data_IF_525140874236
#
_entry.id   IF_525140874236
#
_cell.length_a   1.000
_cell.length_b   1.000
_cell.length_c   1.000
_cell.angle_alpha   90.00
_cell.angle_beta   90.00
_cell.angle_gamma   90.00
#
_symmetry.space_group_name_H-M   'P 1'
#
loop_
_entity.id
_entity.type
_entity.pdbx_description
1 polymer ?
#
# COMPACT_ATOMS: atom_id res chain seq x y z
N UNK A 1 -0.98 -37.47 14.30
CA UNK A 1 -0.59 -36.44 13.80
C UNK A 1 0.61 -35.54 13.80
N UNK A 2 1.38 -35.95 12.70
CA UNK A 2 2.23 -35.21 12.31
C UNK A 2 2.14 -33.76 11.07
N UNK A 3 2.15 -32.56 11.58
CA UNK A 3 2.46 -31.52 10.39
C UNK A 3 3.23 -31.20 9.26
N UNK A 4 2.97 -31.10 8.14
CA UNK A 4 3.68 -30.98 7.03
C UNK A 4 4.18 -30.15 6.96
N UNK A 5 5.53 -29.55 6.95
CA UNK A 5 6.61 -28.52 6.66
C UNK A 5 6.22 -28.51 5.23
N UNK A 6 5.42 -26.68 4.77
CA UNK A 6 5.77 -26.61 3.52
C UNK A 6 7.39 -25.77 3.46
N UNK A 7 7.80 -26.13 2.44
CA UNK A 7 9.34 -25.17 2.03
C UNK A 7 9.43 -24.82 1.04
N UNK A 8 9.31 -22.92 1.77
CA UNK A 8 9.07 -21.76 0.35
C UNK A 8 10.84 -21.96 -0.51
N UNK A 9 10.40 -22.24 -1.86
CA UNK A 9 11.20 -22.34 -2.58
C UNK A 9 11.89 -20.48 -3.07
N UNK A 10 13.32 -20.35 -3.22
CA UNK A 10 13.97 -19.48 -3.67
C UNK A 10 13.22 -18.52 -5.10
N UNK A 11 13.26 -17.42 -5.16
CA UNK A 11 12.49 -16.35 -6.11
C UNK A 11 13.25 -17.06 -7.70
N UNK A 12 14.53 -17.60 -7.35
CA UNK A 12 15.98 -17.58 -8.40
C UNK A 12 15.31 -19.03 -9.39
N UNK A 13 14.18 -19.93 -9.00
CA UNK A 13 13.66 -21.15 -9.45
C UNK A 13 12.80 -20.60 -10.21
N UNK A 14 11.42 -19.47 -9.83
CA UNK A 14 10.88 -19.09 -10.83
C UNK A 14 11.23 -18.34 -12.48
N UNK A 15 12.25 -17.85 -12.39
CA UNK A 15 13.19 -17.10 -13.30
C UNK A 15 13.54 -17.47 -14.35
N UNK A 16 13.43 -19.48 -14.30
CA UNK A 16 14.30 -20.55 -15.55
C UNK A 16 12.55 -20.50 -16.44
N UNK A 17 12.17 -19.76 -16.41
CA UNK A 17 10.76 -19.96 -17.17
C UNK A 17 11.12 -18.68 -18.85
N UNK A 18 12.28 -18.38 -18.55
CA UNK A 18 12.51 -17.26 -19.95
C UNK A 18 12.37 -18.00 -21.24
N UNK A 19 12.05 -19.65 -21.29
CA UNK A 19 11.92 -20.18 -22.71
C UNK A 19 10.76 -19.95 -23.38
N UNK A 20 9.64 -19.34 -22.47
CA UNK A 20 8.68 -18.84 -23.39
C UNK A 20 8.46 -17.14 -24.18
N UNK A 21 9.85 -17.01 -23.57
CA UNK A 21 9.72 -14.94 -24.74
C UNK A 21 10.45 -15.52 -25.83
N UNK A 22 11.16 -16.71 -26.44
CA UNK A 22 11.85 -17.04 -27.46
C UNK A 22 10.59 -16.72 -28.68
N UNK A 23 9.53 -17.74 -28.14
CA UNK A 23 9.07 -18.26 -29.74
C UNK A 23 7.68 -16.48 -30.20
N UNK A 24 7.96 -15.83 -29.27
CA UNK A 24 6.80 -14.48 -29.88
C UNK A 24 7.67 -13.52 -30.72
N UNK A 25 8.98 -13.36 -30.52
CA UNK A 25 9.54 -12.71 -31.78
C UNK A 25 10.08 -12.87 -33.13
N UNK A 26 8.98 -13.95 -33.54
CA UNK A 26 9.40 -14.58 -34.77
C UNK A 26 8.44 -14.55 -35.78
N UNK A 27 7.43 -13.68 -35.92
CA UNK A 27 6.27 -13.51 -36.89
C UNK A 27 5.72 -11.89 -37.74
N UNK A 28 6.61 -11.09 -36.96
CA UNK A 28 6.03 -9.87 -37.27
C UNK A 28 7.01 -9.42 -38.96
N UNK A 29 6.69 -9.66 -39.98
CA UNK A 29 6.69 -8.94 -41.12
C UNK A 29 5.62 -8.45 -41.80
N UNK A 30 4.90 -7.36 -41.62
CA UNK A 30 3.93 -7.04 -42.53
C UNK A 30 4.07 -5.69 -43.01
N UNK A 31 3.99 -5.28 -44.08
CA UNK A 31 3.71 -4.50 -45.31
C UNK A 31 3.11 -3.61 -45.66
N UNK A 32 2.92 -2.14 -45.14
CA UNK A 32 2.32 -0.95 -45.66
C UNK A 32 1.97 -0.62 -46.99
N UNK A 33 0.51 -1.08 -47.29
CA UNK A 33 -0.42 0.23 -48.96
C UNK A 33 -0.83 0.60 -48.67
N UNK A 34 -1.37 1.92 -48.50
CA UNK A 34 -2.43 2.55 -48.92
C UNK A 34 -3.19 3.25 -48.07
N UNK A 35 -3.38 4.83 -48.16
CA UNK A 35 -4.14 5.84 -48.39
C UNK A 35 -5.51 5.79 -48.09
N UNK A 36 -5.98 6.42 -46.59
CA UNK A 36 -6.41 7.86 -46.78
C UNK A 36 -6.86 7.95 -45.38
N UNK A 37 -6.73 9.27 -45.43
CA UNK A 37 -7.27 10.45 -43.87
C UNK A 37 -8.63 9.68 -43.50
N UNK A 38 -8.06 9.11 -42.16
CA UNK A 38 -9.09 9.32 -40.72
C UNK A 38 -8.18 9.25 -39.91
N UNK A 39 -8.18 9.98 -38.84
CA UNK A 39 -8.06 9.65 -37.58
C UNK A 39 -7.47 8.18 -37.11
N UNK A 40 -6.46 8.03 -37.31
CA UNK A 40 -6.11 6.68 -36.54
C UNK A 40 -6.08 6.14 -35.67
N UNK A 41 -7.71 5.38 -35.24
CA UNK A 41 -7.80 4.56 -33.96
C UNK A 41 -6.90 3.83 -34.33
N UNK A 42 -5.61 3.42 -32.95
CA UNK A 42 -4.65 2.55 -32.92
C UNK A 42 -5.73 0.89 -32.95
N UNK A 43 -5.77 0.60 -34.28
CA UNK A 43 -6.07 -0.88 -34.09
C UNK A 43 -5.58 -1.87 -33.10
N UNK A 44 -5.86 -2.00 -31.87
CA UNK A 44 -5.55 -2.73 -31.14
C UNK A 44 -5.88 -3.87 -31.73
N UNK A 45 -5.52 -5.08 -32.84
CA UNK A 45 -6.07 -6.41 -33.67
C UNK A 45 -5.98 -7.19 -31.83
N UNK A 46 -7.36 -7.45 -31.30
CA UNK A 46 -7.08 -8.32 -30.38
C UNK A 46 -8.04 -9.52 -31.15
N UNK A 47 -7.13 -10.22 -31.38
CA UNK A 47 -7.63 -11.53 -31.80
C UNK A 47 -7.92 -12.50 -30.81
N UNK A 48 -9.55 -12.48 -30.27
CA UNK A 48 -9.97 -13.60 -29.86
C UNK A 48 -9.34 -13.68 -28.46
N UNK A 49 -9.47 -13.58 -27.34
CA UNK A 49 -10.76 -14.01 -26.20
C UNK A 49 -11.18 -13.22 -25.43
N UNK A 50 -12.88 -13.21 -25.71
CA UNK A 50 -13.59 -11.53 -24.71
C UNK A 50 -13.80 -12.42 -23.54
N UNK A 51 -13.05 -12.38 -22.56
CA UNK A 51 -13.44 -11.76 -21.07
C UNK A 51 -13.79 -10.24 -21.14
N UNK A 52 -14.44 -9.59 -20.27
CA UNK A 52 -14.87 -8.24 -20.56
C UNK A 52 -13.32 -7.28 -20.59
N UNK A 53 -13.21 -6.84 -21.40
CA UNK A 53 -11.72 -6.08 -21.83
C UNK A 53 -11.00 -5.62 -20.93
N UNK A 54 -9.80 -6.12 -20.75
CA UNK A 54 -8.78 -5.96 -20.08
C UNK A 54 -8.27 -4.58 -19.54
N UNK A 55 -8.74 -3.64 -20.45
CA UNK A 55 -8.66 -2.14 -20.44
C UNK A 55 -10.27 -1.47 -19.52
N UNK A 56 -11.00 -2.40 -19.25
CA UNK A 56 -12.39 -1.94 -19.04
C UNK A 56 -12.33 -2.09 -17.59
N UNK A 57 -11.81 -3.12 -17.00
CA UNK A 57 -11.35 -3.42 -15.41
C UNK A 57 -10.61 -2.85 -14.58
N UNK A 58 -9.06 -2.20 -15.58
CA UNK A 58 -7.87 -1.74 -14.82
C UNK A 58 -8.22 -0.50 -14.49
N UNK A 59 -9.34 0.38 -15.10
CA UNK A 59 -9.44 1.68 -14.58
C UNK A 59 -10.88 2.23 -13.92
N UNK A 60 -10.99 1.03 -12.61
CA UNK A 60 -12.34 0.87 -11.85
C UNK A 60 -11.78 1.37 -10.06
N UNK A 61 -12.80 1.62 -9.67
CA UNK A 61 -12.77 1.15 -7.90
C UNK A 61 -12.56 -0.42 -7.71
N UNK A 62 -11.59 -0.56 -6.89
CA UNK A 62 -11.52 -1.87 -6.64
C UNK A 62 -13.01 -2.48 -5.93
N UNK A 63 -13.62 -3.86 -6.38
CA UNK A 63 -14.87 -3.84 -5.75
C UNK A 63 -14.23 -5.58 -5.04
N UNK A 64 -13.07 -6.21 -5.13
CA UNK A 64 -12.71 -7.05 -4.92
C UNK A 64 -11.30 -7.01 -3.89
N UNK A 65 -11.01 -7.96 -3.65
CA UNK A 65 -9.46 -8.14 -3.02
C UNK A 65 -8.41 -8.45 -4.05
N UNK A 66 -8.85 -8.59 -5.29
CA UNK A 66 -8.00 -9.29 -6.33
C UNK A 66 -8.13 -7.83 -7.35
N UNK A 67 -9.02 -7.28 -7.50
CA UNK A 67 -9.18 -6.15 -8.21
C UNK A 67 -7.99 -5.26 -7.42
N UNK A 68 -8.04 -5.04 -5.95
CA UNK A 68 -7.13 -4.13 -5.38
C UNK A 68 -5.77 -4.83 -5.73
N UNK A 69 -5.34 -5.67 -5.47
CA UNK A 69 -3.95 -6.19 -5.21
C UNK A 69 -3.79 -6.24 -6.89
N UNK A 70 -4.22 -6.08 -7.96
CA UNK A 70 -3.79 -5.47 -9.25
C UNK A 70 -3.30 -4.13 -9.36
N UNK A 71 -4.31 -3.08 -8.41
CA UNK A 71 -4.26 -1.79 -8.58
C UNK A 71 -2.78 -1.32 -7.68
N UNK A 72 -2.56 -2.25 -6.84
CA UNK A 72 -1.27 -1.89 -6.16
C UNK A 72 0.09 -2.04 -7.08
N UNK A 73 -0.69 -3.51 -7.73
CA UNK A 73 1.23 -3.92 -8.62
C UNK A 73 1.16 -2.59 -9.97
N UNK A 74 -0.52 -1.80 -10.17
CA UNK A 74 -0.10 -1.50 -11.16
C UNK A 74 0.41 -0.14 -11.15
N UNK A 75 0.54 0.73 -9.37
CA UNK A 75 0.78 2.01 -9.19
C UNK A 75 2.62 1.51 -8.96
N UNK A 76 2.55 0.08 -8.60
CA UNK A 76 4.12 -0.06 -8.20
C UNK A 76 5.21 0.10 -9.95
N UNK A 77 4.38 -0.37 -10.75
CA UNK A 77 4.92 -0.75 -12.56
C UNK A 77 5.59 0.66 -12.83
N UNK A 78 4.08 1.38 -12.43
CA UNK A 78 4.24 3.14 -12.77
C UNK A 78 4.77 3.81 -12.88
N UNK A 79 5.50 3.57 -10.76
CA UNK A 79 6.56 4.34 -10.14
C UNK A 79 7.74 3.67 -10.43
N UNK A 80 8.22 2.26 -11.27
CA UNK A 80 9.05 2.21 -11.78
C UNK A 80 9.76 2.63 -13.16
N UNK A 81 8.41 3.09 -13.44
CA UNK A 81 8.66 3.42 -14.98
C UNK A 81 8.46 4.99 -15.04
N UNK A 82 8.17 5.63 -14.23
CA UNK A 82 8.19 7.14 -13.93
C UNK A 82 9.58 8.01 -12.94
N UNK A 83 10.03 6.69 -12.10
CA UNK A 83 11.50 6.81 -11.13
C UNK A 83 10.87 7.98 -10.46
N UNK A 84 11.49 8.94 -10.18
CA UNK A 84 12.14 10.14 -9.30
C UNK A 84 11.19 11.11 -10.09
N UNK A 85 10.50 11.00 -10.99
CA UNK A 85 9.81 11.96 -11.56
C UNK A 85 8.70 12.45 -11.54
N UNK A 86 8.64 13.10 -10.57
CA UNK A 86 7.21 13.87 -10.23
C UNK A 86 6.66 14.55 -10.98
N UNK A 87 6.92 14.90 -12.08
CA UNK A 87 6.08 15.92 -13.37
C UNK A 87 5.90 14.85 -14.30
N UNK A 88 6.19 13.62 -14.53
CA UNK A 88 5.74 12.77 -15.58
C UNK A 88 4.89 12.80 -15.54
N UNK A 89 4.11 12.90 -17.26
CA UNK A 89 2.51 12.97 -17.07
C UNK A 89 1.90 11.25 -16.58
N UNK A 90 2.69 10.32 -16.71
CA UNK A 90 1.75 8.97 -15.58
C UNK A 90 1.17 9.59 -14.10
N UNK A 91 1.93 10.52 -13.06
CA UNK A 91 2.11 10.95 -11.99
C UNK A 91 0.89 11.31 -11.33
N UNK A 92 -0.47 11.05 -12.44
CA UNK A 92 -1.29 11.64 -12.41
C UNK A 92 -2.80 11.01 -11.87
N UNK A 93 -1.93 9.65 -13.20
CA UNK A 93 -2.39 8.33 -13.43
C UNK A 93 -2.25 7.51 -11.75
N UNK A 94 -1.23 7.88 -11.03
CA UNK A 94 -0.36 7.43 -9.89
C UNK A 94 -1.53 7.72 -9.19
N UNK A 95 -1.61 9.06 -8.62
CA UNK A 95 -2.82 9.97 -7.93
C UNK A 95 -4.05 9.37 -7.95
N UNK A 96 -4.89 9.11 -8.88
CA UNK A 96 -6.22 8.55 -9.55
C UNK A 96 -6.00 7.20 -8.59
N UNK A 97 -5.48 6.22 -8.83
CA UNK A 97 -5.42 4.84 -8.66
C UNK A 97 -4.99 5.19 -7.10
N UNK A 98 -3.60 5.98 -6.91
CA UNK A 98 -3.75 6.03 -5.26
C UNK A 98 -5.36 6.42 -4.36
N UNK A 99 -6.00 7.01 -5.07
CA UNK A 99 -7.36 7.44 -4.59
C UNK A 99 -8.12 6.30 -3.66
N UNK A 100 -8.03 5.25 -5.24
CA UNK A 100 -8.97 4.59 -4.74
C UNK A 100 -8.66 3.29 -4.02
N UNK A 101 -7.41 3.18 -4.16
CA UNK A 101 -6.79 2.06 -3.31
C UNK A 101 -7.04 2.80 -1.46
N UNK A 102 -6.79 3.72 -1.72
CA UNK A 102 -6.91 4.70 -0.01
C UNK A 102 -8.34 4.33 0.50
N UNK A 103 -9.46 4.70 -0.39
CA UNK A 103 -10.39 4.29 -0.47
C UNK A 103 -11.15 3.12 0.28
N UNK A 104 -10.34 1.85 -0.45
CA UNK A 104 -10.70 0.31 -0.15
C UNK A 104 -9.94 0.75 1.29
N UNK A 105 -8.88 0.49 1.81
CA UNK A 105 -8.34 0.12 2.66
C UNK A 105 -8.79 0.82 3.73
N UNK A 106 -9.36 1.82 3.74
CA UNK A 106 -10.18 2.53 4.84
C UNK A 106 -11.17 2.15 5.18
N UNK A 107 -12.17 1.08 4.27
CA UNK A 107 -13.49 0.36 4.35
C UNK A 107 -13.43 -1.16 4.90
N UNK A 108 -11.83 -1.74 4.16
CA UNK A 108 -12.07 -3.11 4.18
C UNK A 108 -10.85 -3.62 4.92
N UNK A 109 -9.75 -2.64 5.01
CA UNK A 109 -8.37 -2.41 5.97
C UNK A 109 -8.27 -1.53 7.17
N UNK A 110 -9.44 -1.16 8.20
CA UNK A 110 -9.12 -0.60 8.61
C UNK A 110 -7.85 -0.56 9.60
N UNK A 111 -6.72 0.29 9.64
CA UNK A 111 -5.89 -0.11 10.43
C UNK A 111 -5.99 0.05 11.93
N UNK A 112 -5.74 -1.06 12.90
CA UNK A 112 -6.50 -0.85 14.27
C UNK A 112 -5.76 0.08 15.02
N UNK A 113 -6.55 1.01 15.42
CA UNK A 113 -6.29 1.99 16.36
C UNK A 113 -5.00 1.46 17.44
N UNK A 114 -3.75 2.08 17.61
CA UNK A 114 -2.83 1.75 18.37
C UNK A 114 -3.34 1.54 19.85
N UNK A 115 -3.04 1.37 20.78
CA UNK A 115 -3.84 1.56 22.10
C UNK A 115 -2.69 2.79 22.83
N UNK A 116 -3.78 3.28 23.63
CA UNK A 116 -2.82 4.95 23.65
C UNK A 116 -0.86 5.02 24.64
N UNK A 117 -1.04 3.27 25.12
CA UNK A 117 0.18 3.22 25.71
C UNK A 117 1.30 2.71 24.94
N UNK A 118 0.81 1.88 23.68
CA UNK A 118 2.31 1.82 22.81
C UNK A 118 2.23 3.41 21.61
N UNK A 119 1.21 3.74 21.76
CA UNK A 119 1.44 5.41 21.31
C UNK A 119 2.45 6.17 22.34
N UNK A 120 2.45 6.27 23.72
CA UNK A 120 2.96 6.90 24.42
C UNK A 120 4.37 6.32 24.28
N UNK A 121 5.06 5.13 24.20
CA UNK A 121 6.45 3.98 24.05
C UNK A 121 6.70 4.61 22.96
N UNK A 122 5.94 4.86 21.51
CA UNK A 122 6.39 5.32 20.38
C UNK A 122 6.81 6.58 20.62
N UNK A 123 6.27 7.52 21.41
CA UNK A 123 6.27 9.15 21.56
C UNK A 123 8.02 9.39 22.60
N UNK A 124 8.01 8.63 23.63
CA UNK A 124 9.08 8.48 24.50
C UNK A 124 10.58 8.08 24.06
N UNK A 125 10.38 7.11 22.94
CA UNK A 125 11.72 6.53 21.92
C UNK A 125 12.29 7.99 21.26
N UNK A 126 10.96 8.17 20.34
CA UNK A 126 11.41 9.98 19.02
C UNK A 126 11.68 10.69 19.61
N UNK A 127 11.03 11.03 21.13
CA UNK A 127 11.77 12.11 21.57
C UNK A 127 12.89 11.60 23.37
N UNK A 128 13.62 10.81 22.92
CA UNK A 128 14.42 10.52 23.85
C UNK A 128 14.02 10.57 25.29
N UNK A 129 12.86 10.30 25.31
CA UNK A 129 11.96 10.85 27.24
C UNK A 129 12.64 9.38 27.59
N UNK A 130 12.90 9.68 29.07
CA UNK A 130 12.34 8.65 30.16
C UNK A 130 11.15 8.62 30.84
N UNK A 131 11.09 7.45 31.34
CA UNK A 131 9.91 7.56 32.20
C UNK A 131 9.28 8.47 33.30
N UNK A 132 10.97 9.09 34.04
CA UNK A 132 11.07 10.31 34.65
C UNK A 132 10.68 11.26 34.15
N UNK A 133 10.68 11.66 33.17
CA UNK A 133 9.99 13.09 32.34
C UNK A 133 9.07 13.32 32.05
N UNK A 134 7.84 12.77 32.43
CA UNK A 134 6.32 12.49 32.09
C UNK A 134 5.53 12.92 33.86
N UNK A 135 6.13 13.85 34.91
CA UNK A 135 5.40 14.29 35.57
C UNK A 135 3.85 14.48 35.70
N UNK A 136 3.55 15.10 34.74
CA UNK A 136 1.78 14.58 34.40
C UNK A 136 0.89 13.70 34.51
N UNK A 137 1.97 12.65 33.71
CA UNK A 137 1.29 10.91 33.79
C UNK A 137 1.18 10.50 35.15
N UNK A 138 2.18 10.48 36.16
CA UNK A 138 2.63 10.13 37.34
C UNK A 138 4.13 9.86 37.49
N UNK A 139 4.52 9.04 38.93
CA UNK A 139 5.27 8.15 39.30
C UNK A 139 5.60 7.36 37.76
N UNK A 140 6.98 7.05 38.48
CA UNK A 140 7.79 6.84 37.18
C UNK A 140 7.37 4.98 37.35
N UNK A 141 6.87 4.16 38.46
CA UNK A 141 6.34 3.23 38.10
C UNK A 141 5.40 3.11 37.75
N UNK A 142 4.18 4.09 38.10
CA UNK A 142 2.87 4.51 37.51
C UNK A 142 3.18 4.14 35.69
N UNK A 143 3.91 5.02 35.49
CA UNK A 143 4.52 5.01 34.04
C UNK A 143 4.90 4.04 33.66
N UNK A 144 5.64 3.28 33.90
CA UNK A 144 6.27 1.97 33.85
C UNK A 144 4.78 0.71 33.34
N UNK A 145 3.91 0.49 34.52
CA UNK A 145 2.54 -0.13 34.84
C UNK A 145 2.30 0.18 33.10
N UNK A 146 1.46 1.79 32.92
CA UNK A 146 0.98 2.15 31.32
C UNK A 146 1.70 1.66 30.29
N UNK A 147 3.50 1.53 30.03
CA UNK A 147 3.87 1.27 29.22
C UNK A 147 3.61 -0.23 28.92
N UNK A 148 3.44 -1.13 30.08
CA UNK A 148 3.29 -2.78 30.24
C UNK A 148 2.09 -2.92 29.82
N UNK A 149 1.17 -1.88 29.68
CA UNK A 149 -0.55 -2.17 28.83
C UNK A 149 -1.06 -2.75 30.60
N UNK A 150 -0.51 -2.87 32.01
CA UNK A 150 -1.22 -3.36 33.02
C UNK A 150 -1.97 -2.37 33.65
N UNK A 151 -1.66 -1.34 33.08
CA UNK A 151 -2.91 -0.04 33.10
C UNK A 151 -3.06 0.89 32.35
N UNK A 152 -4.26 1.20 31.95
CA UNK A 152 -5.22 2.42 30.99
C UNK A 152 -4.49 3.33 31.11
N UNK A 153 -4.12 4.48 30.16
CA UNK A 153 -4.49 5.79 30.84
C UNK A 153 -5.73 6.41 30.74
N UNK A 154 -5.66 7.21 31.98
CA UNK A 154 -6.79 7.84 32.35
C UNK A 154 -7.11 9.62 31.51
N UNK A 155 -8.35 9.55 31.30
CA UNK A 155 -8.67 11.13 30.93
C UNK A 155 -7.92 12.39 31.04
N UNK A 156 -7.39 12.30 32.31
CA UNK A 156 -6.09 13.23 32.82
C UNK A 156 -4.64 13.62 32.22
N UNK A 157 -4.27 11.64 32.60
CA UNK A 157 -3.37 11.92 31.78
C UNK A 157 -3.37 11.98 30.29
N UNK A 158 -4.36 11.48 29.42
CA UNK A 158 -4.41 11.90 28.28
C UNK A 158 -4.33 13.46 27.65
N UNK A 159 -4.83 14.37 28.44
CA UNK A 159 -5.11 15.54 27.84
C UNK A 159 -3.80 15.89 28.25
N UNK A 160 -3.12 15.82 29.44
CA UNK A 160 -2.14 16.68 29.25
C UNK A 160 -0.93 15.97 28.46
N UNK A 161 -0.76 14.29 28.30
CA UNK A 161 -0.22 14.06 26.84
C UNK A 161 -0.20 14.95 25.78
N UNK A 162 -1.66 14.87 25.46
CA UNK A 162 -2.13 16.10 24.17
C UNK A 162 -1.84 17.00 24.57
N UNK A 163 -1.75 18.04 25.19
CA UNK A 163 -0.50 19.37 25.61
C UNK A 163 0.70 19.16 25.45
N UNK A 164 1.07 18.12 26.23
CA UNK A 164 2.39 18.15 26.30
C UNK A 164 3.67 17.76 24.94
N UNK A 165 2.79 17.17 23.75
CA UNK A 165 2.94 16.52 22.92
C UNK A 165 2.48 17.07 21.44
N UNK A 166 1.37 18.10 21.67
CA UNK A 166 0.92 19.22 21.00
C UNK A 166 -0.43 18.48 19.92
N UNK A 167 -0.40 17.14 20.50
CA UNK A 167 -1.57 16.23 19.74
C UNK A 167 -3.05 16.42 19.99
N UNK A 168 -3.95 15.85 19.22
CA UNK A 168 -5.26 15.97 19.40
C UNK A 168 -5.15 14.72 20.71
N UNK A 169 -6.47 15.14 21.97
CA UNK A 169 -6.48 13.86 22.36
C UNK A 169 -6.50 12.67 21.85
N UNK A 170 -7.77 12.22 20.61
CA UNK A 170 -8.21 11.47 20.27
C UNK A 170 -6.66 10.25 20.42
N UNK A 171 -5.65 10.66 19.69
CA UNK A 171 -4.21 9.81 19.82
C UNK A 171 -4.20 9.10 20.48
N UNK A 172 -4.43 9.11 21.79
CA UNK A 172 -4.73 8.45 23.13
C UNK A 172 -5.79 7.83 23.76
N UNK A 173 -6.55 7.57 22.70
CA UNK A 173 -8.14 7.11 23.39
C UNK A 173 -8.06 5.72 22.64
#
# INVERSE_FOLDING_TARGET
>A
MTAKTVKRLPLSELLKGSEYLKTLNARTSCSLTGDSVGFESVCLDSGADQGPGLFTRFLQLPENEDDYDALVLAVDELLEITGDDESHPLMSLVDIIGDWIEEWDQTHHPVPKPPGFEVLGYLMREHGLTQSDLPGVGTQSVVSEILSGKRQLNLRQVRWLAEYFKLPVDVFI
#
